data_IF_760362201644
#
_entry.id   IF_760362201644
#
_cell.length_a   1.000
_cell.length_b   1.000
_cell.length_c   1.000
_cell.angle_alpha   90.00
_cell.angle_beta   90.00
_cell.angle_gamma   90.00
#
_symmetry.space_group_name_H-M   'P 1'
#
loop_
_entity.id
_entity.type
_entity.pdbx_description
1 polymer ?
#
# COMPACT_ATOMS: atom_id res chain seq x y z
N UNK A 1 0.54 -16.98 -12.54
CA UNK A 1 0.22 -15.75 -12.66
C UNK A 1 0.59 -15.38 -14.42
N UNK A 2 1.57 -14.88 -14.75
CA UNK A 2 2.27 -14.32 -15.77
C UNK A 2 1.67 -15.38 -16.79
N UNK A 3 2.22 -16.92 -16.62
CA UNK A 3 2.49 -17.71 -17.67
C UNK A 3 0.94 -18.17 -18.33
N UNK A 4 -0.31 -18.30 -17.24
CA UNK A 4 -1.43 -18.49 -17.15
C UNK A 4 -2.51 -17.60 -18.37
N UNK A 5 -1.91 -16.03 -18.10
CA UNK A 5 -2.25 -14.80 -18.50
C UNK A 5 -1.79 -14.72 -19.90
N UNK A 6 -0.31 -15.48 -20.50
CA UNK A 6 0.29 -15.05 -21.61
C UNK A 6 -0.64 -16.35 -22.19
N UNK A 7 -0.96 -17.07 -21.40
CA UNK A 7 -1.85 -18.59 -22.55
C UNK A 7 -2.95 -18.16 -23.49
N UNK A 8 -3.81 -17.28 -22.58
CA UNK A 8 -4.98 -16.31 -23.35
C UNK A 8 -4.55 -15.87 -23.96
N UNK A 9 -3.69 -14.88 -23.88
CA UNK A 9 -3.70 -13.27 -24.23
C UNK A 9 -2.98 -13.82 -25.61
N UNK A 10 -3.82 -12.66 -26.84
CA UNK A 10 -3.41 -12.42 -27.57
C UNK A 10 -1.80 -11.75 -27.77
N UNK A 11 -0.90 -11.86 -28.97
CA UNK A 11 -0.14 -10.96 -28.97
C UNK A 11 -0.24 -9.62 -29.17
N UNK A 12 0.45 -8.38 -28.95
CA UNK A 12 -0.04 -7.08 -28.06
C UNK A 12 -1.44 -6.40 -27.41
N UNK A 13 -1.89 -7.79 -27.14
CA UNK A 13 -3.06 -7.77 -25.93
C UNK A 13 -2.35 -7.03 -24.34
N UNK A 14 -3.27 -6.14 -23.64
CA UNK A 14 -3.08 -5.94 -22.48
C UNK A 14 -3.18 -6.66 -21.15
N UNK A 15 -2.63 -6.64 -20.39
CA UNK A 15 -2.35 -7.06 -18.99
C UNK A 15 -2.59 -6.06 -17.93
N UNK A 16 -3.65 -5.50 -17.40
CA UNK A 16 -3.68 -4.62 -16.27
C UNK A 16 -4.34 -5.08 -15.29
N UNK A 17 -4.04 -4.26 -14.28
CA UNK A 17 -5.28 -4.77 -12.72
C UNK A 17 -4.52 -3.22 -11.19
N UNK A 18 -4.57 -4.01 -10.37
CA UNK A 18 -4.35 -3.27 -9.23
C UNK A 18 -3.98 -4.28 -8.30
N UNK A 19 -2.41 -3.83 -7.74
CA UNK A 19 -1.79 -4.24 -6.51
C UNK A 19 -1.17 -3.76 -5.57
N UNK A 20 -1.05 -4.45 -4.53
CA UNK A 20 -0.73 -3.31 -3.34
C UNK A 20 0.62 -2.81 -3.60
N UNK A 21 0.74 -1.50 -3.43
CA UNK A 21 2.18 -0.38 -3.49
C UNK A 21 3.13 -1.12 -2.30
N UNK A 22 3.95 -1.94 -2.05
CA UNK A 22 5.06 -2.74 -1.56
C UNK A 22 6.01 -1.35 -0.74
N UNK A 23 6.48 -0.48 -1.64
CA UNK A 23 6.94 1.07 -1.41
C UNK A 23 6.09 1.69 -0.15
N UNK A 24 5.07 1.83 -0.17
CA UNK A 24 3.71 2.04 0.29
C UNK A 24 3.90 1.89 1.83
N UNK A 25 3.78 0.43 1.63
CA UNK A 25 3.55 -0.60 2.76
C UNK A 25 4.52 -0.43 3.97
N UNK A 26 5.75 -0.52 3.20
CA UNK A 26 7.03 -0.24 3.72
C UNK A 26 7.31 0.89 4.43
N UNK A 27 6.90 2.31 3.85
CA UNK A 27 6.79 3.19 4.69
C UNK A 27 6.46 3.06 5.77
N UNK A 28 4.64 2.93 5.73
CA UNK A 28 4.20 2.88 7.00
C UNK A 28 5.25 1.93 8.19
N UNK A 29 5.28 0.94 7.74
CA UNK A 29 5.94 -0.01 8.87
C UNK A 29 7.03 0.55 9.11
N UNK A 30 8.29 1.27 8.58
CA UNK A 30 9.29 1.66 8.93
C UNK A 30 9.33 2.78 9.51
N UNK A 31 8.32 3.91 9.64
CA UNK A 31 7.53 4.92 10.51
C UNK A 31 7.65 4.30 11.68
N UNK A 32 6.63 3.39 12.02
CA UNK A 32 6.13 2.31 13.00
C UNK A 32 7.69 2.06 13.79
N UNK A 33 8.35 1.46 13.35
CA UNK A 33 9.87 0.89 13.39
C UNK A 33 10.64 1.91 14.68
N UNK A 34 10.73 2.99 13.24
CA UNK A 34 11.53 4.35 14.32
C UNK A 34 11.15 4.72 15.47
N UNK A 35 9.70 4.51 15.60
CA UNK A 35 8.83 5.37 16.49
C UNK A 35 8.70 4.05 17.59
N UNK A 36 9.09 3.34 17.52
CA UNK A 36 9.40 2.18 18.54
C UNK A 36 10.28 2.26 19.28
N UNK A 37 11.49 2.18 18.41
CA UNK A 37 12.97 2.40 18.80
C UNK A 37 13.25 3.94 19.41
N UNK A 38 12.70 4.84 19.14
CA UNK A 38 12.83 6.60 19.92
C UNK A 38 12.24 5.96 21.05
N UNK A 39 10.90 5.54 21.02
CA UNK A 39 10.05 5.13 22.29
C UNK A 39 10.97 4.63 23.26
N UNK A 40 11.92 3.53 22.99
CA UNK A 40 12.24 2.64 23.85
C UNK A 40 13.44 3.30 24.12
N UNK A 41 14.30 3.90 23.48
CA UNK A 41 15.51 4.69 23.71
C UNK A 41 14.84 5.58 25.20
N UNK A 42 13.90 6.55 25.01
CA UNK A 42 13.53 7.32 26.32
C UNK A 42 13.48 6.65 27.13
N UNK A 43 12.45 5.10 26.67
CA UNK A 43 12.01 4.72 28.72
C UNK A 43 13.47 3.91 29.18
N UNK A 44 14.23 3.94 28.31
CA UNK A 44 15.64 3.18 28.85
C UNK A 44 16.60 4.20 29.38
N UNK A 45 16.49 5.53 28.66
CA UNK A 45 17.35 7.08 29.76
C UNK A 45 16.48 7.47 31.23
N UNK A 46 15.12 6.93 30.89
CA UNK A 46 14.54 6.90 32.36
C UNK A 46 15.16 6.18 33.32
N UNK A 47 15.04 5.13 33.22
CA UNK A 47 15.62 3.97 33.72
C UNK A 47 16.80 3.80 34.35
N UNK A 48 17.30 3.46 35.42
CA UNK A 48 18.56 3.20 35.85
C UNK A 48 19.30 2.62 35.37
N UNK A 49 20.54 3.11 35.46
CA UNK A 49 21.52 2.34 34.35
C UNK A 49 21.96 0.73 34.80
N UNK A 50 21.67 0.25 35.95
CA UNK A 50 21.71 -1.10 36.18
C UNK A 50 20.66 -1.99 35.31
N UNK A 51 19.18 -1.69 35.35
CA UNK A 51 18.24 -2.70 34.70
C UNK A 51 17.92 -2.64 33.00
N UNK A 52 19.02 -1.17 32.56
CA UNK A 52 18.92 -1.17 31.01
C UNK A 52 20.10 -2.16 30.40
N UNK A 53 21.13 -2.26 31.12
CA UNK A 53 22.26 -3.51 30.75
C UNK A 53 21.49 -4.90 30.83
N UNK A 54 20.66 -5.08 31.26
CA UNK A 54 20.59 -6.17 31.63
C UNK A 54 19.01 -6.90 30.34
N UNK A 55 18.72 -5.54 30.05
CA UNK A 55 17.70 -5.39 28.79
C UNK A 55 18.05 -5.39 27.53
N UNK A 56 19.78 -5.22 26.94
CA UNK A 56 20.36 -5.43 26.31
C UNK A 56 20.74 -6.77 25.76
N UNK A 57 20.79 -7.69 26.62
CA UNK A 57 20.69 -9.47 26.01
C UNK A 57 19.38 -9.91 25.71
N UNK A 58 18.14 -9.33 25.36
CA UNK A 58 17.36 -9.71 24.59
C UNK A 58 17.80 -9.70 23.26
N UNK A 59 17.82 -10.66 22.15
CA UNK A 59 18.27 -10.47 20.91
C UNK A 59 16.90 -9.50 20.51
N UNK A 60 17.19 -8.65 19.39
CA UNK A 60 16.59 -7.93 19.06
C UNK A 60 15.77 -8.00 17.62
N UNK A 61 14.72 -9.26 17.91
CA UNK A 61 14.08 -10.14 17.08
C UNK A 61 12.86 -9.78 17.10
N UNK A 62 12.48 -8.42 16.10
CA UNK A 62 11.31 -7.59 15.71
C UNK A 62 10.04 -8.56 16.21
N UNK A 63 9.49 -7.50 16.66
CA UNK A 63 7.60 -8.61 17.47
C UNK A 63 7.25 -7.94 15.68
N UNK A 64 5.69 -8.05 15.92
CA UNK A 64 5.21 -7.78 14.42
C UNK A 64 5.10 -6.72 14.35
N UNK A 65 4.90 -6.13 13.14
CA UNK A 65 4.56 -4.58 13.26
C UNK A 65 3.19 -4.60 13.13
N UNK A 66 2.71 -3.63 14.01
CA UNK A 66 1.32 -3.22 13.56
C UNK A 66 1.19 -1.68 13.31
N UNK A 67 1.09 -1.05 12.46
CA UNK A 67 0.31 0.27 11.72
C UNK A 67 -1.12 0.16 11.94
N UNK A 68 -1.46 0.99 12.78
CA UNK A 68 -2.84 1.66 12.68
C UNK A 68 -3.46 3.23 12.31
N UNK A 69 -4.15 2.78 11.39
CA UNK A 69 -5.09 4.44 10.71
C UNK A 69 -6.23 4.06 11.12
N UNK A 70 -6.56 5.11 10.40
CA UNK A 70 -8.13 5.45 10.33
C UNK A 70 -8.82 4.90 9.77
N UNK A 71 -8.56 4.83 8.39
CA UNK A 71 -9.30 4.07 7.80
C UNK A 71 -8.92 2.31 7.34
N UNK A 72 -7.61 2.04 8.16
CA UNK A 72 -7.27 0.55 8.00
C UNK A 72 -5.79 0.62 8.66
N UNK A 73 -5.41 -0.73 8.96
CA UNK A 73 -4.33 -1.46 9.77
C UNK A 73 -3.37 -2.41 8.94
N UNK A 74 -2.23 -2.08 8.84
CA UNK A 74 -1.18 -2.96 8.46
C UNK A 74 -0.72 -3.54 9.66
N UNK A 75 -0.92 -5.34 9.04
CA UNK A 75 -0.17 -5.90 10.04
C UNK A 75 1.05 -7.16 9.00
N UNK A 76 2.26 -6.76 9.81
CA UNK A 76 3.10 -7.77 9.36
C UNK A 76 3.58 -8.71 10.19
N UNK A 77 3.54 -9.84 10.16
CA UNK A 77 3.83 -10.77 11.25
C UNK A 77 5.34 -10.79 11.80
N UNK A 78 5.49 -11.49 12.87
CA UNK A 78 6.93 -11.19 14.02
C UNK A 78 8.10 -11.67 13.04
N UNK A 79 9.24 -11.57 12.66
CA UNK A 79 10.41 -11.86 12.09
C UNK A 79 10.81 -12.34 10.95
N UNK A 80 9.62 -11.74 10.21
CA UNK A 80 9.45 -11.42 8.62
C UNK A 80 10.83 -10.51 7.97
N UNK A 81 11.62 -11.04 8.24
CA UNK A 81 12.90 -10.16 7.54
C UNK A 81 12.38 -10.19 6.04
N UNK A 82 12.34 -8.60 5.07
CA UNK A 82 11.65 -8.76 3.81
C UNK A 82 12.47 -9.53 2.48
N UNK A 83 11.92 -10.76 2.68
CA UNK A 83 12.09 -11.42 1.28
C UNK A 83 12.32 -10.90 0.12
N UNK A 84 13.23 -11.71 -0.89
CA UNK A 84 12.69 -10.75 -2.45
C UNK A 84 10.60 -11.80 -2.80
N UNK A 85 10.23 -12.53 -1.77
CA UNK A 85 9.29 -13.49 -2.34
C UNK A 85 8.64 -13.90 -1.05
N UNK A 86 7.33 -13.99 -0.48
CA UNK A 86 7.14 -15.31 0.38
C UNK A 86 6.91 -14.16 1.71
N UNK A 87 7.50 -12.89 1.63
CA UNK A 87 6.98 -11.53 2.68
C UNK A 87 5.39 -11.16 2.58
N UNK A 88 4.76 -11.50 3.45
CA UNK A 88 3.28 -11.71 4.23
C UNK A 88 3.19 -10.27 4.71
N UNK A 89 1.79 -9.58 4.83
CA UNK A 89 1.10 -8.95 5.55
C UNK A 89 -0.12 -9.15 5.19
N UNK A 90 -0.91 -8.45 6.10
CA UNK A 90 -2.69 -7.87 6.32
C UNK A 90 -2.95 -6.71 6.56
N UNK A 91 -4.08 -6.36 5.38
CA UNK A 91 -4.08 -5.22 5.42
C UNK A 91 -6.05 -5.17 6.09
N UNK A 92 -6.29 -4.91 7.52
CA UNK A 92 -7.79 -4.53 7.89
C UNK A 92 -8.14 -3.16 7.49
N UNK A 93 -9.86 -3.59 7.03
CA UNK A 93 -10.22 -1.79 6.99
C UNK A 93 -11.33 -2.03 8.23
N UNK A 94 -11.14 -1.07 9.25
CA UNK A 94 -11.96 -1.57 10.26
C UNK A 94 -13.54 -1.00 9.92
N UNK A 95 -14.74 -1.97 9.59
CA UNK A 95 -15.98 -1.91 9.50
C UNK A 95 -17.08 -0.48 9.11
N UNK A 96 -17.13 -0.42 8.15
CA UNK A 96 -18.37 0.72 7.33
C UNK A 96 -19.65 0.02 8.38
N UNK A 97 -20.68 1.21 8.45
CA UNK A 97 -21.61 1.09 9.76
C UNK A 97 -22.36 0.08 9.97
N UNK A 98 -22.46 -1.24 8.45
CA UNK A 98 -23.49 -2.37 8.98
C UNK A 98 -22.20 -3.35 9.27
N UNK A 99 -21.10 -3.11 9.90
CA UNK A 99 -20.60 -4.31 10.95
C UNK A 99 -19.62 -5.19 10.41
N UNK A 100 -19.14 -5.45 8.97
CA UNK A 100 -18.29 -5.93 8.16
C UNK A 100 -17.35 -5.39 8.40
N UNK A 101 -16.16 -6.67 8.42
CA UNK A 101 -14.81 -6.50 8.57
C UNK A 101 -14.37 -6.63 7.37
N UNK A 102 -13.00 -6.05 6.10
CA UNK A 102 -12.80 -6.28 4.50
C UNK A 102 -11.45 -6.81 5.60
N UNK A 103 -10.64 -8.13 5.45
CA UNK A 103 -9.53 -7.76 5.72
C UNK A 103 -8.48 -8.99 4.84
N UNK A 104 -7.57 -7.88 3.69
CA UNK A 104 -6.66 -8.67 2.61
C UNK A 104 -5.58 -9.48 3.26
N UNK A 105 -5.31 -10.14 3.33
CA UNK A 105 -3.64 -11.06 3.73
C UNK A 105 -3.66 -11.87 2.51
N UNK A 106 -2.29 -11.21 2.18
CA UNK A 106 -1.50 -11.31 0.57
C UNK A 106 0.41 -11.53 1.03
N UNK A 107 0.99 -11.27 -0.11
CA UNK A 107 2.01 -11.49 -0.23
C UNK A 107 2.70 -9.89 -0.60
N UNK A 108 3.30 -9.64 -0.50
CA UNK A 108 4.61 -8.28 -0.71
C UNK A 108 4.86 -8.58 -2.09
N UNK A 109 4.61 -7.64 -2.96
CA UNK A 109 4.59 -7.81 -4.87
C UNK A 109 5.91 -6.33 -4.92
N UNK A 110 6.85 -6.64 -4.84
CA UNK A 110 7.88 -5.56 -5.37
C UNK A 110 7.46 -5.45 -6.84
N UNK A 111 6.92 -3.87 -7.65
CA UNK A 111 7.46 -3.80 -8.72
C UNK A 111 8.52 -4.37 -9.74
N UNK A 112 9.87 -4.23 -9.23
CA UNK A 112 10.57 -4.65 -9.77
C UNK A 112 10.72 -6.51 -10.10
N UNK A 113 10.38 -6.77 -8.85
CA UNK A 113 10.43 -8.49 -8.95
C UNK A 113 9.48 -8.69 -9.76
N UNK A 114 7.79 -8.23 -9.87
CA UNK A 114 6.91 -8.38 -11.21
C UNK A 114 7.29 -7.96 -12.52
N UNK A 115 8.05 -6.90 -12.91
CA UNK A 115 8.78 -6.37 -13.95
C UNK A 115 9.45 -7.75 -14.80
N UNK A 116 10.61 -8.16 -13.83
CA UNK A 116 11.55 -9.48 -14.32
C UNK A 116 10.60 -10.62 -14.92
N UNK A 117 9.87 -11.04 -13.83
CA UNK A 117 8.93 -12.15 -14.30
C UNK A 117 8.17 -12.34 -15.09
N UNK A 118 7.32 -10.69 -15.51
CA UNK A 118 6.66 -10.69 -16.49
C UNK A 118 7.43 -10.72 -18.12
N UNK A 119 8.82 -10.58 -17.62
CA UNK A 119 9.46 -10.17 -18.81
C UNK A 119 10.21 -11.39 -19.61
N UNK A 120 10.15 -12.96 -18.61
CA UNK A 120 10.39 -13.91 -18.85
C UNK A 120 9.21 -14.57 -19.81
N UNK A 121 8.02 -14.32 -19.91
CA UNK A 121 7.08 -14.90 -20.74
C UNK A 121 6.08 -13.52 -21.23
N UNK A 122 7.54 -13.03 -21.77
CA UNK A 122 7.08 -11.71 -23.07
C UNK A 122 5.97 -11.08 -22.86
N UNK A 123 5.83 -10.38 -21.67
CA UNK A 123 5.46 -9.29 -21.25
C UNK A 123 6.32 -7.87 -21.09
N UNK A 124 6.01 -6.45 -21.77
CA UNK A 124 6.46 -5.39 -21.40
C UNK A 124 6.14 -4.59 -20.24
N UNK A 125 6.38 -4.03 -19.52
CA UNK A 125 5.77 -3.00 -18.43
C UNK A 125 5.57 -1.37 -19.11
N UNK A 126 4.18 -1.15 -19.35
CA UNK A 126 3.73 0.16 -19.88
C UNK A 126 4.36 0.69 -18.57
N UNK A 127 3.78 1.06 -17.47
CA UNK A 127 3.67 1.61 -16.24
C UNK A 127 3.08 0.59 -15.15
N UNK A 128 3.57 1.58 -13.99
CA UNK A 128 2.96 0.87 -12.41
C UNK A 128 2.90 2.31 -12.15
N UNK A 129 1.95 2.55 -11.29
CA UNK A 129 1.68 3.95 -11.00
C UNK A 129 0.98 3.64 -9.80
N UNK A 130 1.03 4.27 -8.34
CA UNK A 130 0.11 4.71 -7.48
C UNK A 130 -1.47 5.43 -7.78
N UNK A 131 -2.54 4.89 -6.83
CA UNK A 131 -3.29 5.76 -7.02
C UNK A 131 -3.86 7.06 -6.54
N UNK A 132 -2.91 7.98 -5.86
CA UNK A 132 -2.60 8.60 -5.50
C UNK A 132 -2.05 9.76 -6.76
N UNK A 133 -0.67 9.09 -6.79
CA UNK A 133 -0.31 9.80 -8.72
C UNK A 133 -1.31 9.70 -9.63
N UNK A 134 -2.19 8.75 -9.86
CA UNK A 134 -3.03 8.86 -10.70
C UNK A 134 -4.39 9.70 -10.49
N UNK A 135 -4.70 9.51 -9.62
CA UNK A 135 -5.65 10.56 -9.13
C UNK A 135 -4.79 12.20 -9.25
N UNK A 136 -3.76 12.38 -9.18
CA UNK A 136 -3.31 14.02 -9.49
C UNK A 136 -3.32 14.24 -10.73
N UNK A 137 -2.92 13.42 -11.37
CA UNK A 137 -2.72 13.51 -13.12
C UNK A 137 -3.78 13.32 -13.41
N UNK A 138 -5.03 12.29 -13.21
CA UNK A 138 -6.12 12.17 -14.25
C UNK A 138 -7.36 12.61 -13.43
N UNK A 139 -7.42 13.48 -12.32
CA UNK A 139 -8.44 13.86 -11.74
C UNK A 139 -9.42 14.98 -13.00
N UNK A 140 -8.55 15.49 -13.57
CA UNK A 140 -9.49 16.87 -14.12
C UNK A 140 -10.51 16.09 -15.38
N UNK A 141 -9.82 14.96 -16.07
CA UNK A 141 -10.24 13.90 -16.44
C UNK A 141 -11.29 13.41 -16.45
N UNK A 142 -11.36 12.83 -15.07
CA UNK A 142 -12.15 11.92 -14.85
C UNK A 142 -12.84 12.43 -13.50
N UNK A 143 -12.76 13.67 -13.34
CA UNK A 143 -13.89 14.46 -12.09
C UNK A 143 -15.23 13.90 -12.50
N UNK A 144 -16.08 14.50 -13.58
CA UNK A 144 -17.10 14.42 -13.59
C UNK A 144 -17.76 12.75 -13.94
N UNK A 145 -17.15 11.64 -13.61
CA UNK A 145 -17.12 10.46 -13.77
C UNK A 145 -17.29 10.02 -12.56
N UNK A 146 -16.23 10.47 -11.81
CA UNK A 146 -15.98 10.18 -10.41
C UNK A 146 -17.13 10.84 -9.44
N UNK A 147 -17.23 12.39 -10.06
CA UNK A 147 -18.48 12.96 -8.94
C UNK A 147 -20.14 11.81 -9.85
N UNK A 148 -20.21 11.42 -10.59
CA UNK A 148 -21.25 10.93 -11.04
C UNK A 148 -21.49 9.44 -10.43
N UNK A 149 -20.39 8.89 -10.43
CA UNK A 149 -20.44 7.76 -9.09
C UNK A 149 -20.32 7.65 -8.02
N UNK A 150 -20.43 8.87 -7.46
CA UNK A 150 -20.32 9.75 -5.95
C UNK A 150 -19.28 9.10 -5.22
N UNK A 151 -18.23 8.96 -6.29
CA UNK A 151 -17.10 8.64 -5.46
C UNK A 151 -16.34 10.04 -4.66
N UNK A 152 -16.44 11.12 -5.06
CA UNK A 152 -16.34 12.30 -4.41
C UNK A 152 -17.24 12.73 -3.87
N UNK A 153 -16.82 13.50 -2.46
CA UNK A 153 -17.56 13.91 -1.04
C UNK A 153 -17.65 15.71 -1.64
N UNK A 154 -19.33 15.41 -2.13
CA UNK A 154 -20.28 16.26 -3.22
C UNK A 154 -20.96 17.10 -1.75
N UNK A 155 -19.91 18.53 -1.74
CA UNK A 155 -20.77 19.03 -0.37
C UNK A 155 -21.41 20.44 -1.53
N UNK A 156 -22.57 20.64 -1.58
CA UNK A 156 -23.31 21.81 -2.47
C UNK A 156 -22.32 22.75 -2.74
N UNK A 157 -21.65 22.62 -4.34
CA UNK A 157 -20.78 23.81 -4.41
C UNK A 157 -20.82 24.40 -6.13
N UNK A 158 -21.00 25.18 -6.34
CA UNK A 158 -20.74 25.83 -7.21
C UNK A 158 -19.15 25.40 -8.54
N UNK A 159 -19.25 25.51 -9.47
CA UNK A 159 -18.59 25.41 -10.25
C UNK A 159 -17.42 25.76 -10.52
N UNK A 160 -16.66 26.79 -9.39
CA UNK A 160 -15.32 27.76 -9.58
C UNK A 160 -14.98 26.77 -8.60
N UNK A 161 -15.80 26.05 -7.37
CA UNK A 161 -15.04 25.39 -5.82
C UNK A 161 -14.24 23.72 -6.33
N UNK A 162 -14.52 24.14 -7.31
CA UNK A 162 -14.47 22.48 -7.98
C UNK A 162 -12.89 22.18 -8.51
N UNK A 163 -12.36 23.17 -8.41
CA UNK A 163 -10.60 23.21 -9.14
C UNK A 163 -10.03 23.06 -7.98
N UNK A 164 -10.68 23.49 -6.78
CA UNK A 164 -9.23 23.81 -5.57
C UNK A 164 -9.87 22.86 -4.59
N UNK A 165 -10.97 22.36 -3.99
CA UNK A 165 -11.37 21.41 -3.00
C UNK A 165 -10.13 20.09 -3.54
N UNK A 166 -10.03 19.14 -2.36
CA UNK A 166 -9.36 18.01 -2.39
C UNK A 166 -10.74 17.38 -2.21
N UNK A 167 -11.10 16.29 -2.98
CA UNK A 167 -12.05 15.35 -2.83
C UNK A 167 -12.02 13.98 -1.91
N UNK A 168 -11.15 14.00 -1.70
CA UNK A 168 -10.39 12.98 -0.71
C UNK A 168 -9.41 13.55 0.58
N UNK A 169 -10.27 13.37 1.50
CA UNK A 169 -9.41 13.48 2.86
C UNK A 169 -8.03 13.33 3.27
N UNK A 170 -7.33 13.61 3.99
CA UNK A 170 -5.92 12.98 4.21
C UNK A 170 -5.82 11.48 4.38
N UNK A 171 -6.54 11.03 5.21
CA UNK A 171 -6.79 9.19 5.47
C UNK A 171 -7.37 8.92 4.27
N UNK A 172 -8.39 9.06 3.06
CA UNK A 172 -8.63 8.62 2.23
C UNK A 172 -7.61 8.50 1.35
N UNK A 173 -6.85 9.76 1.26
CA UNK A 173 -5.58 9.56 0.40
C UNK A 173 -4.21 8.82 1.16
N UNK A 174 -4.17 8.88 2.48
CA UNK A 174 -2.98 7.96 2.62
C UNK A 174 -3.77 6.03 2.92
N UNK A 175 -5.46 5.81 2.76
CA UNK A 175 -5.87 4.45 1.95
C UNK A 175 -5.54 4.31 0.71
N UNK A 176 -5.91 5.33 -0.06
CA UNK A 176 -5.57 5.10 -1.50
C UNK A 176 -4.05 4.93 -1.86
N UNK A 177 -2.86 5.12 -1.16
CA UNK A 177 -1.55 5.07 -1.50
C UNK A 177 -1.14 3.63 -1.49
N UNK A 178 -1.73 2.69 -0.54
CA UNK A 178 -1.52 1.42 -0.43
C UNK A 178 -1.87 0.28 -1.90
N UNK A 179 -2.11 1.13 -2.82
CA UNK A 179 -2.80 0.59 -4.23
C UNK A 179 -1.93 1.10 -5.13
N UNK A 180 -1.59 0.33 -6.23
CA UNK A 180 -0.95 0.91 -7.46
C UNK A 180 -1.94 0.68 -8.46
N UNK A 181 -2.18 1.01 -10.05
CA UNK A 181 -2.34 0.38 -11.30
C UNK A 181 -1.35 -0.49 -11.46
N UNK A 182 -1.28 -1.48 -12.29
CA UNK A 182 -0.38 -1.50 -13.11
C UNK A 182 -1.04 -2.05 -14.97
N UNK A 183 -0.08 -1.90 -15.61
CA UNK A 183 -0.55 -2.42 -17.21
C UNK A 183 0.99 -2.72 -17.76
N UNK A 184 0.52 -3.72 -18.48
CA UNK A 184 1.66 -4.72 -19.25
C UNK A 184 0.93 -4.81 -20.66
N UNK A 185 1.76 -4.99 -21.68
CA UNK A 185 1.97 -5.27 -22.77
C UNK A 185 2.45 -6.50 -23.14
N UNK A 186 1.35 -7.76 -23.55
CA UNK A 186 2.26 -8.86 -24.19
C UNK A 186 2.76 -8.63 -25.67
N UNK A 187 4.46 -8.90 -25.74
CA UNK A 187 5.28 -8.81 -26.84
C UNK A 187 4.55 -10.22 -28.05
N UNK A 188 5.03 -10.02 -29.43
CA UNK A 188 5.46 -11.42 -30.46
C UNK A 188 5.99 -12.58 -29.65
#
# INVERSE_FOLDING_TARGET
>A
MFEGVSSLLMPHGFFFGTMTDAGQLWTFAQKEIELREILRAREMAVMSSELALLASSSSPRGGSIYVQKKLFNLVFPEGEEFQRFGSRYRIDFPLDEDGSEESIQTNLVHSSSLIQIARQVQFACLDIMNYVEFWEDFRKHFHRIAERLGVLHTSEATEVDVVLRKPFDKDEMEAMSLFSAFMFVKCD
#
